data_IF_509997567285
#
_entry.id   IF_509997567285
#
_cell.length_a   1.000
_cell.length_b   1.000
_cell.length_c   1.000
_cell.angle_alpha   90.00
_cell.angle_beta   90.00
_cell.angle_gamma   90.00
#
_symmetry.space_group_name_H-M   'P 1'
#
loop_
_entity.id
_entity.type
_entity.pdbx_description
1 polymer ?
#
# COMPACT_ATOMS: atom_id res chain seq x y z
N UNK A 1 -4.22 -17.43 8.78
CA UNK A 1 -3.01 -16.51 8.60
C UNK A 1 -2.44 -16.00 9.36
N UNK A 2 -1.21 -15.40 9.12
CA UNK A 2 -0.09 -15.23 10.01
C UNK A 2 0.23 -14.28 9.35
N UNK A 3 0.21 -12.60 10.57
CA UNK A 3 0.64 -11.70 9.46
C UNK A 3 1.95 -11.36 10.54
N UNK A 4 3.22 -10.94 9.78
CA UNK A 4 4.61 -11.32 10.13
C UNK A 4 4.69 -10.22 11.05
N UNK A 5 5.22 -10.04 11.87
CA UNK A 5 5.56 -9.14 13.17
C UNK A 5 6.76 -8.23 12.60
N UNK A 6 6.88 -6.84 12.75
CA UNK A 6 8.06 -6.50 12.45
C UNK A 6 8.60 -6.75 13.27
N UNK A 7 10.64 -6.51 12.67
CA UNK A 7 11.33 -6.00 13.81
C UNK A 7 11.61 -4.52 14.22
N UNK A 8 12.22 -4.85 15.22
CA UNK A 8 12.36 -3.24 16.11
C UNK A 8 13.37 -2.12 14.39
N UNK A 9 14.08 -3.16 13.91
CA UNK A 9 14.87 -2.56 12.91
C UNK A 9 14.07 -1.78 11.58
N UNK A 10 12.68 -2.42 11.47
CA UNK A 10 11.99 -2.26 10.20
C UNK A 10 11.22 -0.97 11.00
N UNK A 11 10.91 -1.38 12.35
CA UNK A 11 9.65 -0.32 12.67
C UNK A 11 10.56 1.01 13.01
N UNK A 12 11.84 1.56 13.44
CA UNK A 12 12.48 2.51 13.31
C UNK A 12 12.99 3.09 11.95
N UNK A 13 12.77 2.03 10.91
CA UNK A 13 12.91 2.87 9.63
C UNK A 13 11.68 2.81 8.91
N UNK A 14 10.17 2.25 9.84
CA UNK A 14 9.26 2.81 9.27
C UNK A 14 9.03 4.43 9.88
N UNK A 15 9.16 4.98 11.31
CA UNK A 15 9.17 5.75 11.93
C UNK A 15 10.04 6.64 11.16
N UNK A 16 11.17 6.40 10.60
CA UNK A 16 12.35 7.78 9.64
C UNK A 16 11.56 7.92 8.74
N UNK A 17 11.14 7.02 7.77
CA UNK A 17 10.40 7.35 6.75
C UNK A 17 9.03 7.81 6.59
N UNK A 18 8.23 7.63 8.26
CA UNK A 18 6.69 7.89 7.77
C UNK A 18 6.14 6.93 7.25
N UNK A 19 5.98 5.77 7.70
CA UNK A 19 5.06 4.91 6.93
C UNK A 19 4.04 3.95 7.54
N UNK A 20 3.34 4.11 6.91
CA UNK A 20 2.25 3.18 7.76
C UNK A 20 2.63 1.83 7.91
N UNK A 21 2.44 1.11 8.77
CA UNK A 21 3.25 -0.46 9.27
C UNK A 21 2.79 -1.51 8.88
N UNK A 22 1.96 -1.30 7.84
CA UNK A 22 1.61 -2.47 6.94
C UNK A 22 2.30 -2.27 5.15
N UNK A 23 3.08 -0.90 5.31
CA UNK A 23 3.51 -0.80 4.14
C UNK A 23 4.78 -1.85 3.65
N UNK A 24 5.68 -1.87 4.49
CA UNK A 24 6.96 -3.11 4.05
C UNK A 24 6.37 -4.43 3.74
N UNK A 25 5.62 -5.04 5.07
CA UNK A 25 4.93 -6.09 5.23
C UNK A 25 4.03 -6.39 3.58
N UNK A 26 2.99 -5.38 3.29
CA UNK A 26 2.53 -5.68 1.77
C UNK A 26 3.38 -5.95 0.60
N UNK A 27 3.82 -5.02 0.78
CA UNK A 27 5.13 -4.74 -0.53
C UNK A 27 6.00 -6.23 -1.12
N UNK A 28 6.72 -6.83 0.32
CA UNK A 28 7.15 -7.64 0.59
C UNK A 28 6.09 -8.91 0.38
N UNK A 29 5.13 -9.20 0.91
CA UNK A 29 4.09 -10.18 0.38
C UNK A 29 3.92 -10.16 -0.92
N UNK A 30 3.57 -9.01 -1.57
CA UNK A 30 3.76 -9.05 -2.95
C UNK A 30 4.27 -10.01 -3.98
N UNK A 31 5.56 -10.11 -3.19
CA UNK A 31 6.86 -10.30 -3.71
C UNK A 31 7.09 -10.59 -5.09
N UNK A 32 6.95 -9.15 -5.67
CA UNK A 32 7.10 -8.61 -6.92
C UNK A 32 6.56 -8.55 -8.00
N UNK A 33 5.08 -8.85 -7.40
CA UNK A 33 3.68 -9.05 -8.04
C UNK A 33 3.19 -7.56 -8.43
N UNK A 34 2.45 -7.47 -9.45
CA UNK A 34 1.47 -6.06 -9.27
C UNK A 34 0.73 -6.37 -8.07
N UNK A 35 0.29 -5.51 -7.66
CA UNK A 35 -0.90 -4.90 -6.35
C UNK A 35 -1.14 -3.98 -6.30
N UNK A 36 -2.84 -4.18 -5.59
CA UNK A 36 -3.45 -3.10 -5.05
C UNK A 36 -3.76 -2.68 -4.14
N UNK A 37 -3.61 -1.63 -3.11
CA UNK A 37 -3.65 -1.71 -1.74
C UNK A 37 -4.77 -0.75 -1.51
N UNK A 38 -5.59 -1.19 -0.89
CA UNK A 38 -6.71 0.26 -0.43
C UNK A 38 -7.07 0.36 0.99
N UNK A 39 -7.04 1.23 1.39
CA UNK A 39 -7.20 1.58 3.05
C UNK A 39 -7.31 3.34 3.07
N UNK A 40 -7.78 3.83 4.38
CA UNK A 40 -7.98 4.90 4.79
C UNK A 40 -6.29 6.01 5.36
N UNK A 41 -5.82 4.67 6.03
CA UNK A 41 -4.93 5.51 6.78
C UNK A 41 -3.57 5.40 5.66
N UNK A 42 -3.47 5.02 4.07
CA UNK A 42 -2.50 5.37 3.51
C UNK A 42 -1.71 7.53 3.20
N UNK A 43 -0.69 7.23 3.49
CA UNK A 43 -0.04 8.64 2.98
C UNK A 43 0.78 8.86 2.20
N UNK A 44 1.40 9.97 1.72
CA UNK A 44 2.16 10.76 0.28
C UNK A 44 3.72 9.76 0.68
N UNK A 45 3.93 9.42 1.69
CA UNK A 45 5.21 8.55 2.50
C UNK A 45 4.64 7.02 2.15
N UNK A 46 4.12 6.46 1.68
CA UNK A 46 3.52 5.45 1.34
C UNK A 46 3.69 4.79 0.06
N UNK A 47 3.00 5.95 -0.34
CA UNK A 47 3.13 5.99 -2.08
C UNK A 47 4.89 6.30 -2.68
N UNK A 48 5.42 7.08 -2.30
CA UNK A 48 6.79 7.16 -2.26
C UNK A 48 7.40 6.60 -2.24
N UNK A 49 7.61 5.54 -0.50
CA UNK A 49 8.25 4.24 -0.64
C UNK A 49 8.04 3.09 -1.42
N UNK A 50 6.67 2.58 -1.85
CA UNK A 50 6.41 2.06 -2.54
C UNK A 50 6.85 1.93 -3.96
N UNK A 51 6.63 3.18 -4.34
CA UNK A 51 7.23 3.64 -5.96
C UNK A 51 8.69 3.04 -6.06
N UNK A 52 9.63 3.60 -4.64
CA UNK A 52 11.12 3.45 -5.28
C UNK A 52 11.59 1.94 -4.97
N UNK A 53 10.67 1.17 -3.99
CA UNK A 53 11.52 0.04 -3.78
C UNK A 53 10.56 -1.39 -4.38
N UNK A 54 9.49 -1.32 -4.81
CA UNK A 54 8.44 -1.82 -5.55
C UNK A 54 8.65 -1.67 -7.35
N UNK A 55 9.40 -3.17 -7.47
CA UNK A 55 10.13 -2.79 -8.99
C UNK A 55 8.60 -3.41 -9.77
N UNK A 56 7.41 -3.16 -9.33
CA UNK A 56 6.68 -4.18 -10.41
C UNK A 56 5.41 -2.79 -10.05
N UNK A 57 4.11 -3.07 -10.90
CA UNK A 57 3.22 -1.90 -11.14
C UNK A 57 2.90 -1.78 -9.37
N UNK A 58 2.29 -1.36 -8.63
CA UNK A 58 1.79 -1.07 -7.35
C UNK A 58 0.78 0.53 -7.22
N UNK A 59 -0.30 0.24 -6.86
CA UNK A 59 -1.47 0.92 -6.90
C UNK A 59 -1.90 1.36 -5.40
N UNK A 60 -1.65 2.70 -4.97
CA UNK A 60 -2.33 2.40 -3.28
C UNK A 60 -3.65 3.35 -3.38
N UNK A 61 -4.60 3.40 -3.04
CA UNK A 61 -5.71 3.74 -2.86
C UNK A 61 -6.32 4.63 -1.48
N UNK A 62 -5.80 5.69 -1.26
CA UNK A 62 -6.65 6.02 0.04
C UNK A 62 -8.39 6.06 -0.09
N UNK A 63 -9.04 5.96 0.81
CA UNK A 63 -10.48 5.60 0.69
C UNK A 63 -11.10 6.82 1.94
N UNK A 64 -12.21 6.55 2.18
CA UNK A 64 -12.82 7.46 3.43
C UNK A 64 -13.29 6.52 4.38
N UNK A 65 -12.51 6.03 5.40
CA UNK A 65 -13.12 4.86 6.17
C UNK A 65 -15.31 4.86 6.44
N UNK A 66 -15.17 6.64 6.85
CA UNK A 66 -16.75 6.83 7.18
C UNK A 66 -18.21 6.41 5.98
N UNK A 67 -16.99 6.25 4.86
CA UNK A 67 -17.72 6.11 3.79
C UNK A 67 -17.71 4.32 3.21
N UNK A 68 -16.97 3.44 3.30
CA UNK A 68 -16.51 2.39 2.56
C UNK A 68 -16.13 2.78 1.38
N UNK A 69 -16.09 1.90 0.56
CA UNK A 69 -16.16 1.63 -0.28
C UNK A 69 -16.56 1.85 -1.61
N UNK A 70 -16.77 2.92 -2.60
CA UNK A 70 -17.69 3.29 -3.29
C UNK A 70 -17.91 3.15 -4.76
N UNK A 71 -18.55 3.24 -5.83
CA UNK A 71 -18.49 2.98 -6.94
C UNK A 71 -17.94 3.76 -7.41
N UNK A 72 -17.03 4.77 -7.85
CA UNK A 72 -16.19 5.42 -7.74
C UNK A 72 -14.70 5.15 -7.23
N UNK A 73 -14.49 4.66 -6.26
CA UNK A 73 -13.37 3.71 -5.57
C UNK A 73 -13.33 2.58 -6.99
N UNK A 74 -14.10 1.79 -7.25
CA UNK A 74 -14.24 0.78 -8.10
C UNK A 74 -13.37 1.32 -9.25
N UNK A 75 -14.48 2.34 -9.76
CA UNK A 75 -14.02 2.56 -10.58
C UNK A 75 -12.81 2.99 -11.28
N UNK A 76 -11.53 3.95 -10.25
CA UNK A 76 -10.48 3.84 -10.37
C UNK A 76 -9.44 2.83 -10.49
N UNK A 77 -10.05 1.52 -9.51
CA UNK A 77 -9.11 0.10 -9.34
C UNK A 77 -9.32 -0.48 -10.79
N UNK A 78 -10.78 -0.38 -11.49
CA UNK A 78 -10.75 -0.84 -12.89
C UNK A 78 -10.01 -0.22 -14.33
N UNK A 79 -9.83 1.31 -13.46
CA UNK A 79 -9.48 2.52 -14.85
C UNK A 79 -7.44 1.59 -14.72
N UNK A 80 -7.02 1.41 -13.55
CA UNK A 80 -5.43 1.08 -13.49
C UNK A 80 -5.41 -0.35 -13.70
N UNK A 81 -6.16 -1.00 -13.43
CA UNK A 81 -6.39 -2.56 -13.78
C UNK A 81 -6.30 -2.62 -15.29
N UNK A 82 -7.04 -2.12 -16.34
CA UNK A 82 -6.96 -1.87 -17.85
C UNK A 82 -5.29 -1.34 -18.26
N UNK A 83 -5.04 -0.52 -17.46
CA UNK A 83 -3.62 0.48 -17.42
C UNK A 83 -2.30 -0.44 -17.37
N UNK A 84 -2.09 -1.53 -16.66
CA UNK A 84 -1.30 -2.21 -16.48
C UNK A 84 -1.39 -3.46 -17.00
#
# INVERSE_FOLDING_TARGET
MHWPEPSDAHEREDQWYGLHWKTRTLAAWADGRPFVWVDDEITDADRDWVSTHHPTPAFLHRVASSRGLTTEDFAVLDQWLRAT
#
